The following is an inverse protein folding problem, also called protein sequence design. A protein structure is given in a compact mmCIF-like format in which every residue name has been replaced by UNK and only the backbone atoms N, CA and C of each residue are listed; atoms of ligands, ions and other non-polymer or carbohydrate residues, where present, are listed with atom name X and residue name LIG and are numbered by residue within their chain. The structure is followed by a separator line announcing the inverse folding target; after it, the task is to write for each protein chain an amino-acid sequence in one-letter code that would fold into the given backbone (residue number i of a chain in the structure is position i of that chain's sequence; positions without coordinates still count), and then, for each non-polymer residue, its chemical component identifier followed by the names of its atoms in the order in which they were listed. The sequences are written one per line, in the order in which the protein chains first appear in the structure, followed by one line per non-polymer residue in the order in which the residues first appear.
data_IF_213876226922
#
_entry.id   IF_213876226922
#
_cell.length_a   1.000
_cell.length_b   1.000
_cell.length_c   1.000
_cell.angle_alpha   90.00
_cell.angle_beta   90.00
_cell.angle_gamma   90.00
#
_symmetry.space_group_name_H-M   'P 1'
#
loop_
_entity.id
_entity.type
_entity.pdbx_description
1 polymer ?
#
# COMPACT_ATOMS: atom_id res chain seq x y z
N UNK A 1 0.09 8.60 -14.25
CA UNK A 1 -0.41 9.39 -13.50
C UNK A 1 0.47 9.63 -11.79
N UNK A 2 0.12 11.10 -11.31
CA UNK A 2 0.74 11.14 -9.82
C UNK A 2 -0.45 10.27 -9.10
N UNK A 3 0.41 9.72 -7.95
CA UNK A 3 -0.43 9.01 -7.10
C UNK A 3 -0.33 10.14 -5.50
N UNK A 4 -1.41 10.56 -5.12
CA UNK A 4 -1.51 11.60 -3.85
C UNK A 4 -2.44 10.95 -2.93
N UNK A 5 -2.15 10.22 -1.77
CA UNK A 5 -3.32 9.94 -0.65
C UNK A 5 -2.48 10.31 0.77
N UNK A 6 -3.19 10.52 1.20
CA UNK A 6 -3.32 10.99 2.83
C UNK A 6 -4.18 11.07 3.96
N UNK A 7 -3.82 10.27 4.84
CA UNK A 7 -4.62 9.53 6.07
C UNK A 7 -4.08 9.95 7.08
N UNK A 8 -5.14 10.35 8.47
CA UNK A 8 -5.12 10.67 9.51
C UNK A 8 -5.17 9.01 10.41
N UNK A 9 -3.82 8.87 11.56
CA UNK A 9 -4.15 8.18 12.22
C UNK A 9 -4.03 8.60 13.72
N UNK A 10 -4.85 8.20 14.94
CA UNK A 10 -4.66 8.74 16.29
C UNK A 10 -3.57 8.39 17.12
N UNK A 11 -2.33 8.19 16.89
CA UNK A 11 -1.16 7.34 17.12
C UNK A 11 -0.38 8.16 17.09
N UNK A 12 1.00 8.23 17.56
CA UNK A 12 2.33 8.80 17.42
C UNK A 12 2.91 8.36 16.15
N UNK A 13 3.75 9.10 15.24
CA UNK A 13 4.27 8.89 14.27
C UNK A 13 5.00 7.68 14.47
N UNK A 14 5.93 7.42 15.46
CA UNK A 14 7.05 6.26 15.16
C UNK A 14 6.67 5.49 15.63
N UNK A 15 5.54 4.98 16.58
CA UNK A 15 4.50 3.45 16.95
C UNK A 15 3.62 3.31 15.35
N UNK A 16 3.00 4.12 14.68
CA UNK A 16 2.14 4.26 13.55
C UNK A 16 3.57 3.83 12.18
N UNK A 17 4.57 4.00 12.35
CA UNK A 17 5.77 3.34 11.46
C UNK A 17 6.21 2.43 11.48
N UNK A 18 6.47 2.23 13.17
CA UNK A 18 6.64 0.82 13.38
C UNK A 18 6.02 -0.29 13.44
N UNK A 19 4.70 -0.03 13.51
CA UNK A 19 3.65 -0.64 13.24
C UNK A 19 3.58 -1.26 11.56
N UNK A 20 3.15 -0.48 10.47
CA UNK A 20 3.70 -0.40 9.29
C UNK A 20 4.93 -1.32 8.55
N UNK A 21 5.99 -1.20 9.71
CA UNK A 21 7.49 -1.51 8.93
C UNK A 21 7.50 -3.11 9.70
N UNK A 22 6.89 -3.73 10.94
CA UNK A 22 7.45 -4.43 11.40
C UNK A 22 6.29 -5.83 11.69
N UNK A 23 4.99 -4.89 12.11
CA UNK A 23 3.91 -5.99 11.59
C UNK A 23 2.59 -5.76 10.99
N UNK A 24 3.00 -5.85 9.87
CA UNK A 24 1.92 -5.50 8.32
C UNK A 24 1.31 -6.78 8.43
N UNK A 25 1.85 -8.27 8.33
CA UNK A 25 0.79 -9.59 8.44
C UNK A 25 -0.26 -9.25 9.36
N UNK A 26 0.21 -8.31 10.47
CA UNK A 26 -0.89 -9.01 11.51
C UNK A 26 -1.98 -7.76 11.56
N UNK A 27 -1.99 -6.78 10.59
CA UNK A 27 -2.72 -5.87 10.40
C UNK A 27 -4.06 -6.95 8.95
N UNK A 28 -3.61 -7.86 8.74
CA UNK A 28 -4.92 -8.47 7.54
C UNK A 28 -6.00 -8.24 8.54
N UNK A 29 -6.37 -9.32 9.49
CA UNK A 29 -8.22 -8.84 10.03
C UNK A 29 -8.94 -7.59 10.09
N UNK A 30 -8.22 -6.57 10.16
CA UNK A 30 -8.62 -4.94 9.45
C UNK A 30 -8.22 -4.68 7.87
N UNK A 31 -8.01 -5.63 7.58
CA UNK A 31 -7.20 -5.36 5.85
C UNK A 31 -8.72 -5.83 5.05
N UNK A 32 -10.16 -6.00 4.99
CA UNK A 32 -11.42 -6.85 4.31
C UNK A 32 -10.89 -6.32 3.02
N UNK A 33 -10.26 -5.70 2.30
CA UNK A 33 -9.83 -6.03 0.80
C UNK A 33 -8.70 -6.83 0.44
N UNK A 34 -7.85 -7.28 1.45
CA UNK A 34 -6.90 -8.28 1.57
C UNK A 34 -6.95 -9.46 2.19
N UNK A 35 -6.41 -10.76 1.33
CA UNK A 35 -6.76 -12.20 1.11
C UNK A 35 -5.01 -12.35 2.04
N UNK A 36 -4.31 -11.77 1.42
CA UNK A 36 -2.88 -12.66 2.39
C UNK A 36 -1.90 -11.10 2.26
N UNK A 37 -1.03 -11.31 3.13
CA UNK A 37 0.16 -10.70 2.92
C UNK A 37 1.42 -11.28 3.73
N UNK A 38 2.14 -11.61 2.85
CA UNK A 38 3.29 -12.38 3.53
C UNK A 38 4.73 -11.42 3.25
N UNK A 39 5.82 -11.35 4.39
CA UNK A 39 7.06 -10.87 4.66
C UNK A 39 7.97 -11.95 3.98
N UNK A 40 8.57 -11.81 2.59
CA UNK A 40 9.38 -13.01 2.08
C UNK A 40 10.33 -12.63 2.15
N UNK A 41 11.29 -11.43 2.09
CA UNK A 41 12.74 -10.99 2.60
C UNK A 41 12.56 -10.06 3.67
N UNK A 42 13.53 -10.00 4.01
CA UNK A 42 13.98 -8.61 5.41
C UNK A 42 15.05 -9.09 5.58
N UNK A 43 15.60 -7.55 5.06
CA UNK A 43 17.33 -7.01 5.51
C UNK A 43 17.49 -5.73 6.85
N UNK A 44 17.88 -5.68 7.87
CA UNK A 44 18.51 -4.72 8.62
C UNK A 44 19.88 -4.07 8.67
N UNK A 45 19.51 -3.00 8.63
CA UNK A 45 21.06 -2.20 8.44
C UNK A 45 21.10 -1.02 9.16
N UNK A 46 21.33 -1.20 10.51
CA UNK A 46 21.17 0.25 11.09
C UNK A 46 19.92 0.70 11.54
N UNK A 47 19.34 2.30 11.05
CA UNK A 47 17.97 2.52 11.35
C UNK A 47 17.10 2.39 9.72
N UNK A 48 18.31 1.75 8.88
CA UNK A 48 17.26 1.32 7.27
C UNK A 48 17.01 -0.22 7.74
N UNK A 49 15.48 -0.67 7.27
CA UNK A 49 14.92 -2.45 6.60
C UNK A 49 14.40 -2.14 5.37
N UNK A 50 15.13 -3.45 4.71
CA UNK A 50 14.45 -3.46 3.86
C UNK A 50 13.53 -4.70 3.61
N UNK A 51 12.25 -4.52 3.03
CA UNK A 51 11.32 -5.48 3.13
C UNK A 51 10.83 -5.70 1.79
N UNK A 52 10.40 -7.28 1.56
CA UNK A 52 9.91 -8.08 0.22
C UNK A 52 8.73 -8.19 0.61
N UNK A 53 7.14 -8.01 0.45
CA UNK A 53 6.56 -8.46 0.87
C UNK A 53 5.55 -9.00 -0.46
N UNK A 54 4.63 -10.00 -0.55
CA UNK A 54 3.80 -10.53 -1.03
C UNK A 54 2.26 -10.32 -0.92
N UNK A 55 1.45 -9.35 -2.19
CA UNK A 55 0.24 -9.36 -1.71
C UNK A 55 -0.98 -10.04 -1.88
N UNK A 56 -1.88 -10.72 -1.72
CA UNK A 56 -3.46 -11.11 -2.67
C UNK A 56 -4.50 -10.34 -2.06
N UNK A 57 -4.67 -9.47 -3.63
CA UNK A 57 -6.40 -9.02 -2.84
C UNK A 57 -7.51 -9.85 -3.14
N UNK A 58 -8.54 -9.58 -2.33
CA UNK A 58 -9.82 -9.75 -2.16
C UNK A 58 -10.79 -9.35 -2.74
N UNK A 59 -10.95 -8.22 -4.39
CA UNK A 59 -11.57 -7.64 -4.14
C UNK A 59 -12.07 -8.41 -5.44
N UNK A 60 -13.31 -7.57 -6.18
CA UNK A 60 -13.95 -7.64 -7.01
C UNK A 60 -12.96 -6.78 -8.01
N UNK A 61 -12.94 -7.12 -9.54
CA UNK A 61 -12.33 -6.09 -10.56
C UNK A 61 -13.87 -6.04 -11.05
N UNK A 62 -13.43 -4.74 -11.44
CA UNK A 62 -14.28 -4.25 -12.68
C UNK A 62 -14.30 -5.02 -14.11
N UNK A 63 -16.02 -5.09 -14.92
CA UNK A 63 -16.06 -6.02 -15.29
C UNK A 63 -15.32 -6.09 -16.95
N UNK A 64 -14.46 -4.86 -17.32
CA UNK A 64 -13.80 -4.56 -18.20
C UNK A 64 -12.06 -5.11 -18.39
N UNK A 65 -11.81 -4.87 -16.88
CA UNK A 65 -11.07 -5.68 -16.57
C UNK A 65 -10.89 -6.83 -16.02
N UNK A 66 -11.92 -7.39 -16.03
CA UNK A 66 -11.97 -9.09 -16.18
C UNK A 66 -11.94 -9.90 -17.54
N UNK A 67 -11.83 -8.87 -18.07
CA UNK A 67 -12.25 -9.61 -19.78
C UNK A 67 -10.70 -9.33 -20.14
N UNK A 68 -9.71 -8.66 -19.76
CA UNK A 68 -8.50 -8.81 -19.83
C UNK A 68 -7.29 -9.08 -19.41
N UNK A 69 -7.73 -9.14 -17.99
CA UNK A 69 -6.81 -9.46 -16.80
C UNK A 69 -7.55 -10.64 -16.16
N UNK A 70 -6.69 -12.18 -16.10
CA UNK A 70 -7.37 -12.77 -14.84
C UNK A 70 -7.34 -12.76 -13.24
N UNK A 71 -7.54 -13.67 -12.82
CA UNK A 71 -7.03 -13.42 -11.12
C UNK A 71 -5.97 -12.90 -10.70
N UNK A 72 -4.80 -12.89 -11.59
CA UNK A 72 -3.35 -13.25 -11.38
C UNK A 72 -2.78 -11.35 -10.92
N UNK A 73 -4.14 -10.73 -11.24
CA UNK A 73 -3.58 -9.39 -11.17
C UNK A 73 -4.14 -8.93 -9.54
N UNK A 74 -4.66 -9.68 -8.92
CA UNK A 74 -4.64 -9.44 -7.63
C UNK A 74 -3.70 -9.88 -6.61
N UNK A 75 -2.57 -10.13 -6.90
CA UNK A 75 -1.20 -10.40 -6.07
C UNK A 75 -0.19 -9.08 -7.01
N UNK A 76 0.51 -8.73 -5.77
CA UNK A 76 1.35 -8.05 -6.18
C UNK A 76 2.57 -8.03 -5.10
N UNK A 77 4.23 -8.00 -5.90
CA UNK A 77 4.98 -7.90 -4.80
C UNK A 77 5.28 -6.16 -4.25
N UNK A 78 5.63 -5.56 -3.23
CA UNK A 78 6.34 -4.50 -2.66
C UNK A 78 7.65 -5.05 -1.82
N UNK A 79 8.32 -3.94 -3.01
CA UNK A 79 10.13 -3.73 -2.33
C UNK A 79 9.95 -2.32 -1.54
N UNK A 80 10.30 -2.51 -0.12
CA UNK A 80 10.00 -1.43 0.82
C UNK A 80 11.85 -1.34 0.76
N UNK A 81 11.96 -0.09 1.28
CA UNK A 81 13.17 0.96 2.09
C UNK A 81 12.98 1.53 3.18
N UNK A 82 12.64 1.23 4.86
CA UNK A 82 12.00 1.85 5.29
C UNK A 82 13.31 2.73 6.62
N UNK A 83 12.85 4.26 6.43
CA UNK A 83 14.13 4.79 6.79
C UNK A 83 14.13 5.33 8.35
N UNK A 84 14.52 4.84 9.24
CA UNK A 84 14.01 4.97 10.48
C UNK A 84 13.93 6.13 11.30
N UNK A 85 14.97 6.94 10.89
CA UNK A 85 15.78 8.35 11.29
C UNK A 85 14.27 9.21 11.13
N UNK A 86 13.86 9.23 9.55
CA UNK A 86 13.07 10.19 8.46
C UNK A 86 11.74 9.69 9.02
N UNK A 87 11.08 8.61 9.52
CA UNK A 87 9.74 8.12 9.60
C UNK A 87 9.27 7.75 8.29
N UNK A 88 10.23 6.91 7.34
CA UNK A 88 9.55 7.40 6.12
C UNK A 88 9.98 6.14 5.23
N UNK A 89 9.84 5.66 4.02
CA UNK A 89 9.59 4.45 3.32
C UNK A 89 9.15 5.02 2.20
N UNK A 90 10.21 4.40 0.66
CA UNK A 90 10.44 4.43 -0.10
C UNK A 90 9.77 2.98 -0.71
N UNK A 91 8.78 2.69 -1.59
CA UNK A 91 8.50 1.35 -1.94
C UNK A 91 8.23 1.63 -3.48
N UNK A 92 8.31 0.39 -4.05
CA UNK A 92 7.99 0.04 -5.54
C UNK A 92 7.26 -0.98 -5.35
N UNK A 93 6.29 -1.41 -6.23
CA UNK A 93 5.18 -2.42 -6.50
C UNK A 93 5.44 -3.05 -7.87
N UNK A 94 5.73 -4.24 -7.90
CA UNK A 94 5.69 -5.22 -9.02
C UNK A 94 4.45 -6.12 -9.40
N UNK A 95 3.10 -6.22 -10.23
CA UNK A 95 2.72 -6.54 -10.20
C UNK A 95 2.43 -7.91 -11.01
N UNK A 96 2.23 -9.07 -10.56
CA UNK A 96 2.45 -10.62 -11.18
C UNK A 96 1.48 -11.36 -12.36
N UNK A 97 0.80 -9.92 -12.77
CA UNK A 97 -0.03 -10.40 -14.11
C UNK A 97 0.95 -8.66 -14.88
N UNK A 98 1.06 -8.86 -16.01
CA UNK A 98 1.63 -7.59 -16.51
C UNK A 98 3.03 -6.57 -15.98
N UNK A 99 3.55 -7.27 -14.91
CA UNK A 99 4.86 -6.48 -14.65
C UNK A 99 5.49 -5.64 -15.44
N UNK A 100 5.82 -5.87 -16.63
CA UNK A 100 5.82 -5.39 -17.80
C UNK A 100 5.23 -3.73 -17.92
N UNK A 101 4.24 -3.60 -17.73
CA UNK A 101 2.83 -2.90 -18.48
C UNK A 101 2.61 -1.90 -17.05
N UNK A 102 2.50 -2.27 -15.94
CA UNK A 102 2.75 -1.16 -14.65
C UNK A 102 3.72 -1.24 -13.79
N UNK A 103 3.94 0.44 -13.69
CA UNK A 103 5.27 0.94 -12.69
C UNK A 103 4.32 1.70 -11.66
N UNK A 104 4.70 0.91 -10.55
CA UNK A 104 4.55 2.18 -9.28
C UNK A 104 5.51 2.07 -8.76
N UNK A 105 5.51 3.37 -8.12
CA UNK A 105 6.85 3.52 -7.06
C UNK A 105 6.15 4.91 -6.38
N UNK A 106 6.37 5.16 -4.99
CA UNK A 106 6.08 6.02 -4.08
C UNK A 106 6.97 6.00 -2.75
N UNK A 107 6.88 7.41 -2.41
CA UNK A 107 7.69 7.82 -1.16
C UNK A 107 6.33 7.63 -0.27
N UNK A 108 6.43 6.96 1.04
CA UNK A 108 5.41 6.94 2.45
C UNK A 108 6.31 8.16 3.30
N UNK A 109 5.66 9.00 4.14
CA UNK A 109 5.78 10.49 5.16
C UNK A 109 5.05 9.79 6.27
N UNK A 110 5.26 9.83 7.40
CA UNK A 110 4.80 9.32 8.80
C UNK A 110 4.96 11.02 10.10
N UNK A 111 3.93 11.78 9.57
CA UNK A 111 4.10 13.07 10.24
C UNK A 111 3.07 13.39 11.14
N UNK A 112 3.69 14.57 12.01
CA UNK A 112 3.24 14.73 13.40
C UNK A 112 1.83 15.47 12.82
N UNK A 113 0.69 15.26 13.02
CA UNK A 113 -1.02 15.59 12.96
C UNK A 113 -1.12 16.45 14.11
N UNK A 114 -0.65 16.97 14.79
CA UNK A 114 -0.67 17.57 16.63
C UNK A 114 -0.78 16.32 17.48
N UNK A 115 -0.24 16.48 19.00
CA UNK A 115 -0.07 15.73 19.86
C UNK A 115 -0.58 14.46 19.45
N UNK A 116 0.42 13.19 19.53
CA UNK A 116 0.04 11.95 19.53
C UNK A 116 -0.83 11.42 18.27
N UNK A 117 -0.95 12.00 17.42
CA UNK A 117 -1.67 11.86 16.14
C UNK A 117 -0.62 11.87 14.82
N UNK A 118 -0.73 11.19 13.45
CA UNK A 118 0.18 11.10 12.72
C UNK A 118 -0.77 11.21 11.27
N UNK A 119 0.02 12.13 10.44
CA UNK A 119 -0.54 12.40 8.95
C UNK A 119 0.55 11.34 8.36
N UNK A 120 -0.31 10.14 7.49
CA UNK A 120 0.23 9.68 6.52
C UNK A 120 0.32 9.97 5.13
N UNK A 121 1.42 10.59 4.68
CA UNK A 121 1.36 11.00 3.46
C UNK A 121 1.55 9.89 2.32
N UNK A 122 1.13 9.58 0.83
CA UNK A 122 1.64 8.87 0.62
C UNK A 122 2.25 9.56 -1.34
N UNK A 123 3.41 9.86 -1.70
CA UNK A 123 3.45 10.58 -3.08
C UNK A 123 4.13 9.45 -4.08
N UNK A 124 3.99 9.74 -5.36
CA UNK A 124 4.42 8.98 -6.27
C UNK A 124 3.73 9.21 -7.30
N UNK A 125 4.21 8.15 -8.14
CA UNK A 125 3.53 7.89 -9.73
C UNK A 125 3.11 6.35 -10.11
N UNK A 126 2.21 6.52 -10.37
CA UNK A 126 1.45 4.75 -11.25
C UNK A 126 1.29 5.12 -12.91
N UNK A 127 2.02 4.41 -13.52
CA UNK A 127 2.27 4.47 -15.19
C UNK A 127 1.63 2.92 -15.64
N UNK A 128 0.71 3.37 -16.53
CA UNK A 128 0.23 2.07 -17.26
C UNK A 128 0.65 1.93 -18.48
N UNK A 129 1.32 1.12 -19.67
CA UNK A 129 2.10 1.02 -20.88
C UNK A 129 0.79 -0.17 -21.43
N UNK A 130 0.23 0.09 -21.33
CA UNK A 130 -1.15 -0.98 -22.09
C UNK A 130 -0.66 -1.61 -23.23
N UNK A 131 0.32 -1.46 -24.15
CA UNK A 131 0.45 -1.66 -25.27
C UNK A 131 1.63 -2.75 -24.92
N UNK A 132 1.82 -3.07 -23.41
CA UNK A 132 2.79 -4.24 -22.86
C UNK A 132 1.64 -5.37 -23.22
N UNK A 133 -0.05 -5.04 -23.00
CA UNK A 133 -0.81 -5.88 -22.79
C UNK A 133 -1.34 -6.35 -24.21
N UNK A 134 -0.98 -7.91 -24.31
CA UNK A 134 -1.16 -8.77 -25.18
C UNK A 134 -2.53 -8.92 -25.74
N UNK A 135 -3.40 -8.60 -24.56
CA UNK A 135 -4.98 -8.71 -24.79
C UNK A 135 -5.43 -7.20 -25.34
N UNK A 136 -4.62 -6.09 -25.26
CA UNK A 136 -5.06 -4.76 -25.67
C UNK A 136 -4.27 -4.46 -27.55
N UNK A 137 -5.75 -4.15 -28.43
CA UNK A 137 -5.26 -3.46 -29.23
C UNK A 137 -4.52 -2.34 -29.43
N UNK A 138 -3.27 -2.03 -30.51
CA UNK A 138 -2.62 -0.98 -30.01
C UNK A 138 -3.08 0.45 -30.19
N UNK A 139 -4.55 0.40 -30.90
CA UNK A 139 -5.80 1.64 -31.28
C UNK A 139 -5.81 2.00 -29.62
N UNK A 140 -6.35 1.24 -28.82
CA UNK A 140 -6.89 1.55 -27.85
C UNK A 140 -5.43 1.49 -26.26
N UNK A 141 -4.58 1.35 -26.87
CA UNK A 141 -4.20 1.29 -25.76
C UNK A 141 -3.54 2.63 -24.75
N UNK A 142 -3.77 3.69 -25.29
CA UNK A 142 -4.21 4.81 -24.96
C UNK A 142 -4.91 5.28 -23.92
N UNK A 143 -6.42 4.98 -24.29
CA UNK A 143 -7.71 4.63 -23.78
C UNK A 143 -7.26 3.66 -22.11
N UNK A 144 -6.95 2.76 -22.52
CA UNK A 144 -7.33 1.43 -21.76
C UNK A 144 -6.25 1.55 -20.41
N UNK A 145 -4.73 2.55 -21.15
CA UNK A 145 -3.94 2.59 -20.08
C UNK A 145 -4.28 3.99 -19.03
N UNK A 146 -4.73 4.73 -19.73
CA UNK A 146 -5.04 5.77 -18.86
C UNK A 146 -6.67 5.38 -17.67
N UNK A 147 -7.51 4.41 -18.47
CA UNK A 147 -8.30 4.23 -17.74
C UNK A 147 -7.81 2.78 -16.47
N UNK A 148 -7.10 2.26 -16.79
CA UNK A 148 -6.03 1.85 -15.68
C UNK A 148 -5.39 2.46 -14.87
N UNK A 149 -4.81 3.50 -14.82
CA UNK A 149 -4.43 4.36 -14.38
C UNK A 149 -5.04 4.76 -13.04
N UNK A 150 -6.03 5.81 -13.84
CA UNK A 150 -7.25 6.15 -12.92
C UNK A 150 -7.66 5.40 -12.14
N UNK A 151 -8.30 4.06 -12.33
CA UNK A 151 -8.81 2.85 -11.54
C UNK A 151 -7.76 2.71 -10.38
N UNK A 152 -6.44 2.65 -10.84
CA UNK A 152 -5.73 1.63 -9.76
C UNK A 152 -5.21 3.23 -8.99
N UNK A 153 -5.23 4.23 -8.88
CA UNK A 153 -4.91 5.64 -8.02
C UNK A 153 -6.18 5.49 -7.22
N UNK A 154 -7.27 5.42 -8.07
CA UNK A 154 -8.51 5.69 -6.95
C UNK A 154 -8.35 4.44 -6.23
N UNK A 155 -8.17 2.97 -6.31
CA UNK A 155 -8.05 2.27 -5.63
C UNK A 155 -7.49 2.24 -4.45
N UNK A 156 -5.90 2.65 -4.82
CA UNK A 156 -4.82 2.81 -4.09
C UNK A 156 -5.08 3.83 -2.93
N UNK A 157 -6.11 4.87 -2.71
CA UNK A 157 -6.69 5.94 -2.18
C UNK A 157 -7.21 5.30 -1.39
N UNK A 158 -8.46 5.16 -1.53
CA UNK A 158 -9.30 4.12 -0.99
C UNK A 158 -8.89 3.07 0.04
N UNK A 159 -8.20 2.34 -0.10
CA UNK A 159 -7.53 1.29 0.24
C UNK A 159 -6.32 1.90 1.43
N UNK A 160 -5.77 3.36 1.12
CA UNK A 160 -5.18 3.86 1.95
C UNK A 160 -6.33 4.27 3.63
N UNK A 161 -6.94 4.68 2.88
CA UNK A 161 -8.48 4.94 4.10
C UNK A 161 -8.34 3.86 5.07
N UNK A 162 -9.20 2.40 4.54
CA UNK A 162 -8.80 1.74 5.51
C UNK A 162 -8.07 0.83 5.73
N UNK A 163 -6.83 0.78 5.48
CA UNK A 163 -4.94 0.92 5.99
C UNK A 163 -5.27 1.47 7.02
N UNK A 164 -5.22 2.83 7.18
CA UNK A 164 -5.26 3.38 8.03
C UNK A 164 -6.40 3.77 9.51
N UNK A 165 -7.74 3.06 8.73
CA UNK A 165 -8.70 3.21 10.10
C UNK A 165 -8.25 1.47 10.79
N UNK A 166 -7.89 0.66 9.61
CA UNK A 166 -7.47 -0.81 10.62
C UNK A 166 -6.26 -0.61 11.50
N UNK A 167 -5.54 -0.32 10.91
CA UNK A 167 -4.36 0.13 11.81
C UNK A 167 -4.63 1.19 13.10
N UNK A 168 -5.28 1.96 12.97
CA UNK A 168 -5.78 3.04 14.78
C UNK A 168 -6.43 1.24 15.30
N UNK A 169 -7.50 0.96 14.51
CA UNK A 169 -7.74 -0.16 15.38
C UNK A 169 -6.97 -1.42 16.23
N UNK A 170 -6.05 -1.81 14.84
CA UNK A 170 -4.97 -2.83 15.51
C UNK A 170 -4.20 -1.92 16.41
N UNK A 171 -3.44 -0.91 16.68
CA UNK A 171 -2.87 -0.41 17.63
C UNK A 171 -3.78 0.09 18.91
N UNK A 172 -5.17 0.64 18.57
CA UNK A 172 -6.26 0.65 20.02
C UNK A 172 -5.89 -0.82 20.34
N UNK A 173 -6.32 -2.01 19.93
CA UNK A 173 -6.54 -3.14 20.97
C UNK A 173 -5.04 -3.74 21.49
N UNK A 174 -3.88 -3.42 20.49
CA UNK A 174 -2.78 -3.45 21.31
C UNK A 174 -2.18 -3.04 22.61
N UNK A 175 -2.92 -1.63 23.05
CA UNK A 175 -2.69 -0.78 24.04
C UNK A 175 -3.70 -1.12 24.95
N UNK A 176 -4.54 -1.79 24.99
CA UNK A 176 -5.84 -2.05 25.75
C UNK A 176 -5.41 -3.40 26.42
N UNK A 177 -4.70 -4.24 25.67
CA UNK A 177 -4.04 -5.52 26.10
C UNK A 177 -2.77 -5.57 26.56
N UNK A 178 -2.03 -4.39 26.23
CA UNK A 178 -1.06 -4.09 27.25
C UNK A 178 -0.93 -3.41 28.37
N UNK A 179 -2.68 -3.12 29.02
CA UNK A 179 -2.93 -2.59 30.39
C UNK A 179 -2.50 -1.11 30.32
N UNK A 180 -2.49 -0.72 29.50
CA UNK A 180 -1.79 0.74 29.31
C UNK A 180 -2.69 1.78 29.33
N UNK A 181 -3.74 2.48 30.34
CA UNK A 181 -5.09 3.36 30.77
C UNK A 181 -4.84 4.35 29.34
N UNK A 182 -5.73 4.98 28.89
CA UNK A 182 -5.88 6.10 28.10
C UNK A 182 -5.14 7.41 28.64
N UNK A 183 -3.97 8.09 28.65
CA UNK A 183 -3.51 9.27 28.80
C UNK A 183 -4.58 10.19 28.71
N UNK A 184 -4.73 11.52 29.96
CA UNK A 184 -6.01 12.02 29.67
C UNK A 184 -5.42 12.97 29.02
#
# INVERSE_FOLDING_TARGET
MELRADARIPFPPALVFAACRDEMPKLLPYLPSIRSIEVTARTERGTIVENVVDWCSGGDLPVFLRAVIGPSLMSWTDYATWYGDQLACDWRTEAHAFTAAVRCVARDRFLEDGPGKTLLEIRGVLEVDARKIVAVPGFLAGTVGRSMESYLVGKIQSDLVKTAEGLAHYLGEKRSSAGVAPAP
#
